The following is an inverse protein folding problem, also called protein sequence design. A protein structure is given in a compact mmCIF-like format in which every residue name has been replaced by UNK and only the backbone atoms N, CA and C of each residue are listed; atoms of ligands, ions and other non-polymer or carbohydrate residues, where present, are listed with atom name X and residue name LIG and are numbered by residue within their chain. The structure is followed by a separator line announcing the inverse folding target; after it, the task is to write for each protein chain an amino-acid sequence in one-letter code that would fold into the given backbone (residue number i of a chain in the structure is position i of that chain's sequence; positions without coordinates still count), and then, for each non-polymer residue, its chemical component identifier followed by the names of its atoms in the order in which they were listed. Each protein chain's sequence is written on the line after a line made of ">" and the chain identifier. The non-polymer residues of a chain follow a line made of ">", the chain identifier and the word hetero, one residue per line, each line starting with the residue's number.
data_IF_929873799738
#
_entry.id   IF_929873799738
#
_cell.length_a   1.000
_cell.length_b   1.000
_cell.length_c   1.000
_cell.angle_alpha   90.00
_cell.angle_beta   90.00
_cell.angle_gamma   90.00
#
_symmetry.space_group_name_H-M   'P 1'
#
loop_
_entity.id
_entity.type
_entity.pdbx_description
1 polymer ?
#
# COMPACT_ATOMS: atom_id res chain seq x y z
N UNK A 1 -8.25 -16.63 -12.11
CA UNK A 1 -8.16 -18.00 -12.54
C UNK A 1 -9.54 -18.64 -12.22
N UNK A 2 -9.39 -18.84 -10.78
CA UNK A 2 -11.16 -19.14 -10.31
C UNK A 2 -12.38 -19.23 -10.80
N UNK A 3 -12.21 -17.21 -11.26
CA UNK A 3 -13.45 -16.77 -11.81
C UNK A 3 -13.23 -17.25 -13.18
N UNK A 4 -12.96 -17.52 -13.79
CA UNK A 4 -13.21 -18.45 -15.46
C UNK A 4 -12.76 -19.50 -15.29
N UNK A 5 -12.73 -20.07 -14.22
CA UNK A 5 -12.81 -21.65 -14.14
C UNK A 5 -13.99 -22.12 -13.98
N UNK A 6 -14.57 -20.92 -12.60
CA UNK A 6 -16.26 -21.55 -12.74
C UNK A 6 -17.25 -21.13 -13.47
N UNK A 7 -17.04 -20.55 -14.63
CA UNK A 7 -18.07 -20.63 -15.98
C UNK A 7 -17.99 -21.98 -16.85
N UNK A 8 -16.81 -22.69 -16.38
CA UNK A 8 -16.53 -24.05 -17.40
C UNK A 8 -17.56 -24.88 -16.20
N UNK A 9 -17.23 -25.08 -14.92
CA UNK A 9 -17.67 -25.88 -13.76
C UNK A 9 -18.96 -26.04 -13.27
N UNK A 10 -19.61 -24.55 -13.48
CA UNK A 10 -20.97 -24.37 -12.97
C UNK A 10 -21.94 -25.58 -13.36
N UNK A 11 -21.88 -25.83 -14.89
CA UNK A 11 -22.36 -26.69 -15.24
C UNK A 11 -22.63 -28.32 -14.88
N UNK A 12 -21.42 -28.45 -13.96
CA UNK A 12 -21.36 -29.82 -13.33
C UNK A 12 -22.27 -30.36 -11.89
N UNK A 13 -21.80 -28.45 -11.29
CA UNK A 13 -22.07 -28.61 -9.71
C UNK A 13 -22.88 -26.91 -9.65
N UNK A 14 -23.96 -26.82 -9.49
CA UNK A 14 -24.47 -25.71 -9.15
C UNK A 14 -24.08 -24.71 -8.10
N UNK A 15 -23.59 -25.02 -7.07
CA UNK A 15 -23.06 -24.31 -6.21
C UNK A 15 -21.82 -23.33 -6.61
N UNK A 16 -21.03 -23.93 -7.45
CA UNK A 16 -19.60 -23.42 -7.92
C UNK A 16 -20.26 -21.78 -8.44
N UNK A 17 -21.73 -21.99 -8.88
CA UNK A 17 -22.31 -20.47 -9.44
C UNK A 17 -21.65 -19.37 -8.05
N UNK A 18 -21.38 -19.65 -6.88
CA UNK A 18 -20.80 -18.79 -5.93
C UNK A 18 -19.51 -18.13 -6.29
N UNK A 19 -18.64 -19.03 -6.55
CA UNK A 19 -17.35 -18.78 -7.31
C UNK A 19 -17.09 -17.40 -8.21
N UNK A 20 -18.62 -17.05 -9.26
CA UNK A 20 -18.54 -16.38 -10.06
C UNK A 20 -19.34 -14.97 -9.43
N UNK A 21 -19.57 -14.61 -7.89
CA UNK A 21 -19.65 -13.41 -7.13
C UNK A 21 -18.56 -12.76 -7.03
N UNK A 22 -18.60 -12.27 -7.16
CA UNK A 22 -17.16 -10.65 -6.79
C UNK A 22 -17.21 -10.97 -5.34
N UNK A 23 -18.00 -10.36 -4.60
CA UNK A 23 -18.31 -10.30 -3.21
C UNK A 23 -17.75 -11.53 -2.29
N UNK A 24 -18.26 -12.88 -2.78
CA UNK A 24 -17.83 -13.98 -2.36
C UNK A 24 -16.29 -14.45 -3.06
N UNK A 25 -15.91 -13.82 -3.86
CA UNK A 25 -14.01 -13.71 -4.16
C UNK A 25 -13.25 -13.12 -3.02
N UNK A 26 -14.02 -11.87 -3.19
CA UNK A 26 -13.27 -11.04 -1.81
C UNK A 26 -12.91 -11.76 -0.37
N UNK A 27 -13.83 -12.44 -0.56
CA UNK A 27 -14.15 -13.45 1.06
C UNK A 27 -13.31 -13.74 1.13
N UNK A 28 -13.03 -15.32 -0.05
CA UNK A 28 -12.25 -16.20 0.04
C UNK A 28 -10.52 -15.79 -0.31
N UNK A 29 -10.59 -14.48 -0.88
CA UNK A 29 -9.02 -13.96 -1.34
C UNK A 29 -8.63 -13.57 0.21
N UNK A 30 -9.41 -12.79 1.06
CA UNK A 30 -8.92 -11.83 2.32
C UNK A 30 -8.49 -13.41 3.26
N UNK A 31 -9.74 -14.35 3.19
CA UNK A 31 -9.60 -15.43 4.23
C UNK A 31 -8.68 -16.38 4.11
N UNK A 32 -8.23 -16.51 2.58
CA UNK A 32 -7.57 -17.36 2.10
C UNK A 32 -5.91 -16.58 2.06
N UNK A 33 -5.52 -15.51 1.85
CA UNK A 33 -4.40 -14.69 2.45
C UNK A 33 -4.02 -14.72 3.91
N UNK A 34 -5.14 -14.45 4.71
CA UNK A 34 -4.90 -14.64 6.35
C UNK A 34 -4.68 -15.75 6.57
N UNK A 35 -5.24 -16.69 6.37
CA UNK A 35 -4.90 -18.20 6.42
C UNK A 35 -3.73 -18.74 6.32
N UNK A 36 -3.41 -18.55 5.23
CA UNK A 36 -1.81 -19.03 4.55
C UNK A 36 -0.71 -17.82 5.07
N UNK A 37 -0.93 -17.00 5.29
CA UNK A 37 0.39 -15.96 6.07
C UNK A 37 0.52 -16.77 7.59
N UNK A 38 -0.81 -16.74 8.18
CA UNK A 38 -0.91 -17.17 9.66
C UNK A 38 0.21 -18.16 9.57
N UNK A 39 -0.31 -19.97 8.58
CA UNK A 39 0.51 -20.66 9.13
C UNK A 39 1.56 -20.48 8.38
N UNK A 40 2.22 -20.31 7.27
CA UNK A 40 3.48 -20.43 6.55
C UNK A 40 4.60 -19.59 7.16
N UNK A 41 4.08 -17.86 7.58
CA UNK A 41 5.30 -17.06 8.14
C UNK A 41 6.21 -17.75 9.20
N UNK A 42 5.47 -17.85 10.73
CA UNK A 42 6.33 -18.72 11.18
C UNK A 42 7.22 -20.06 10.66
N UNK A 43 6.93 -20.95 9.89
CA UNK A 43 7.75 -21.98 9.21
C UNK A 43 8.96 -21.23 8.33
N UNK A 44 8.33 -20.00 7.78
CA UNK A 44 9.75 -19.28 7.55
C UNK A 44 10.75 -18.82 8.10
N UNK A 45 10.71 -18.61 9.46
CA UNK A 45 11.58 -17.74 10.43
C UNK A 45 12.88 -17.84 10.14
N UNK A 46 13.45 -19.40 10.20
CA UNK A 46 14.47 -20.23 10.15
C UNK A 46 15.43 -19.63 8.20
N UNK A 47 14.21 -18.99 7.79
CA UNK A 47 14.95 -18.84 6.22
C UNK A 47 15.63 -16.92 6.00
N UNK A 48 14.71 -16.04 7.40
CA UNK A 48 14.53 -14.91 7.15
C UNK A 48 15.82 -14.36 7.38
N UNK A 49 16.40 -13.61 7.03
CA UNK A 49 17.30 -12.60 8.17
C UNK A 49 17.18 -11.96 9.21
N UNK A 50 18.38 -12.27 9.75
CA UNK A 50 18.29 -12.16 11.90
C UNK A 50 18.55 -10.19 11.19
N UNK A 51 17.33 -8.78 11.93
CA UNK A 51 17.70 -7.83 12.15
C UNK A 51 18.92 -7.35 13.18
N UNK A 52 19.31 -6.24 12.16
CA UNK A 52 20.44 -6.11 13.28
C UNK A 52 21.23 -5.37 14.44
N UNK A 53 19.60 -4.24 14.54
CA UNK A 53 19.22 -2.71 15.17
C UNK A 53 19.94 -1.83 14.72
N UNK A 54 19.46 -1.03 14.18
CA UNK A 54 19.59 0.54 13.63
C UNK A 54 20.23 1.17 14.73
N UNK A 55 21.31 1.65 14.67
CA UNK A 55 21.72 2.56 16.05
C UNK A 55 20.94 3.58 16.33
N UNK A 56 20.00 4.33 15.40
CA UNK A 56 19.75 5.24 15.61
C UNK A 56 17.88 5.58 15.42
N UNK A 57 17.57 4.55 15.73
CA UNK A 57 15.90 4.15 16.14
C UNK A 57 16.10 3.64 17.79
N UNK A 58 14.73 3.72 18.41
CA UNK A 58 14.29 4.24 19.61
C UNK A 58 14.34 3.07 20.15
N UNK A 59 14.00 1.79 19.37
CA UNK A 59 13.75 0.26 19.80
C UNK A 59 14.52 -0.62 19.40
N UNK A 60 15.72 -0.14 18.76
CA UNK A 60 16.95 -0.81 18.38
C UNK A 60 17.10 -2.27 19.06
N UNK A 61 17.27 -1.78 20.18
CA UNK A 61 17.74 -2.84 21.34
C UNK A 61 16.50 -4.43 21.05
N UNK A 62 15.18 -4.28 20.73
CA UNK A 62 13.74 -4.66 20.77
C UNK A 62 13.88 -5.70 19.64
N UNK A 63 14.51 -4.88 18.20
CA UNK A 63 14.44 -5.15 17.25
C UNK A 63 15.59 -6.56 17.15
N UNK A 64 16.40 -5.96 17.86
CA UNK A 64 18.33 -6.80 17.49
C UNK A 64 17.59 -8.72 17.40
N UNK A 65 18.27 -9.29 16.56
CA UNK A 65 18.00 -10.93 16.40
C UNK A 65 16.74 -11.49 15.94
N UNK A 66 15.49 -10.38 15.96
CA UNK A 66 14.23 -10.95 15.17
C UNK A 66 14.36 -11.07 13.94
N UNK A 67 13.58 -12.49 13.21
CA UNK A 67 13.67 -12.59 11.88
C UNK A 67 13.14 -11.11 11.30
N UNK A 68 13.81 -10.53 9.93
CA UNK A 68 13.17 -9.25 9.50
C UNK A 68 12.64 -10.34 7.61
N UNK A 69 12.74 -8.74 7.01
CA UNK A 69 12.43 -9.11 5.58
C UNK A 69 10.94 -10.23 5.50
N UNK A 70 10.41 -9.79 6.02
CA UNK A 70 9.29 -11.02 6.12
C UNK A 70 8.40 -11.14 4.99
N UNK A 71 8.56 -9.91 4.29
CA UNK A 71 8.14 -8.77 3.56
C UNK A 71 7.90 -10.01 1.54
N UNK A 72 8.77 -11.10 2.01
CA UNK A 72 8.99 -11.82 0.68
C UNK A 72 8.31 -13.13 0.84
N UNK A 73 8.10 -13.52 2.18
CA UNK A 73 6.81 -14.40 2.61
C UNK A 73 5.41 -13.93 1.83
N UNK A 74 5.13 -12.74 2.82
CA UNK A 74 3.58 -12.32 2.84
C UNK A 74 3.19 -11.38 1.02
N UNK A 75 4.23 -11.07 0.61
CA UNK A 75 3.70 -9.75 -0.88
C UNK A 75 3.84 -11.50 -1.93
N UNK A 76 4.53 -12.37 -1.40
CA UNK A 76 4.32 -13.43 -2.38
C UNK A 76 3.04 -14.38 -2.35
N UNK A 77 2.48 -14.49 -1.01
CA UNK A 77 1.23 -15.26 -0.57
C UNK A 77 -0.13 -14.15 -1.07
N UNK A 78 0.36 -12.75 -1.62
CA UNK A 78 -0.31 -11.93 -1.95
C UNK A 78 -0.55 -11.73 -3.71
N UNK A 79 0.55 -12.18 -4.10
CA UNK A 79 0.30 -12.07 -5.78
C UNK A 79 -0.31 -13.23 -5.91
N UNK A 80 0.58 -14.79 -5.26
CA UNK A 80 -0.35 -16.03 -5.31
C UNK A 80 -2.33 -16.12 -5.65
N UNK A 81 -2.64 -15.45 -4.28
CA UNK A 81 -3.74 -14.87 -3.86
C UNK A 81 -4.36 -14.20 -4.89
N UNK A 82 -4.03 -13.09 -5.47
CA UNK A 82 -4.22 -12.63 -6.60
C UNK A 82 -4.70 -13.06 -7.48
N UNK A 83 -3.23 -13.83 -8.21
CA UNK A 83 -3.85 -14.55 -8.75
C UNK A 83 -4.68 -15.80 -9.44
N UNK A 84 -4.51 -16.25 -7.87
CA UNK A 84 -6.12 -16.85 -8.22
C UNK A 84 -7.26 -16.69 -8.05
N UNK A 85 -7.36 -15.32 -7.26
CA UNK A 85 -8.62 -15.39 -7.29
C UNK A 85 -9.04 -14.28 -8.02
N UNK A 86 -8.53 -13.07 -8.37
CA UNK A 86 -9.09 -12.00 -9.44
C UNK A 86 -9.14 -12.61 -10.66
N UNK A 87 -10.10 -11.66 -11.31
CA UNK A 87 -9.96 -11.16 -12.87
C UNK A 87 -8.73 -10.66 -13.46
N UNK A 88 -7.49 -11.47 -13.50
CA UNK A 88 -6.51 -9.95 -13.87
C UNK A 88 -6.76 -9.80 -14.97
N UNK A 89 -6.08 -8.72 -15.59
CA UNK A 89 -6.40 -8.08 -16.61
C UNK A 89 -4.79 -7.58 -16.81
N UNK A 90 -4.32 -7.12 -17.97
CA UNK A 90 -2.88 -6.67 -18.20
C UNK A 90 -1.96 -5.49 -17.32
N UNK A 91 -2.90 -4.63 -17.46
CA UNK A 91 -2.65 -3.40 -15.96
C UNK A 91 -2.41 -3.96 -14.47
N UNK A 92 -2.92 -4.67 -14.26
CA UNK A 92 -3.33 -5.50 -13.02
C UNK A 92 -2.04 -6.60 -12.69
N UNK A 93 -1.97 -7.28 -13.73
CA UNK A 93 -0.85 -8.20 -14.22
C UNK A 93 0.27 -7.69 -13.93
N UNK A 94 0.84 -6.66 -14.56
CA UNK A 94 2.01 -5.66 -14.31
C UNK A 94 2.36 -4.80 -12.64
N UNK A 95 1.22 -4.44 -12.40
CA UNK A 95 1.40 -3.40 -11.34
C UNK A 95 1.48 -4.86 -9.73
N UNK A 96 1.13 -6.16 -10.47
CA UNK A 96 1.46 -7.17 -9.43
C UNK A 96 3.25 -7.34 -9.53
N UNK A 97 3.31 -7.82 -10.30
CA UNK A 97 4.54 -8.01 -10.93
C UNK A 97 5.29 -6.83 -10.48
N UNK A 98 5.40 -5.72 -10.44
CA UNK A 98 6.17 -4.32 -9.85
C UNK A 98 5.80 -4.03 -8.32
N UNK A 99 4.68 -4.75 -7.78
CA UNK A 99 5.25 -4.89 -6.48
C UNK A 99 5.98 -6.29 -5.64
N UNK A 100 5.54 -7.03 -6.56
CA UNK A 100 6.91 -8.06 -6.14
C UNK A 100 8.14 -7.92 -6.31
N UNK A 101 8.31 -7.20 -7.59
CA UNK A 101 9.56 -6.70 -7.42
C UNK A 101 10.41 -5.55 -6.41
N UNK A 102 8.85 -4.94 -6.48
CA UNK A 102 9.91 -3.47 -5.47
C UNK A 102 9.73 -4.46 -3.74
N UNK A 103 9.08 -5.22 -3.81
CA UNK A 103 9.19 -6.25 -2.23
C UNK A 103 10.48 -7.08 -2.72
N UNK A 104 11.20 -7.69 -3.74
CA UNK A 104 12.36 -8.20 -4.18
C UNK A 104 13.79 -7.38 -3.75
N UNK A 105 13.51 -5.93 -3.79
CA UNK A 105 14.51 -5.03 -3.97
C UNK A 105 14.87 -4.81 -2.65
N UNK A 106 13.68 -4.93 -1.93
CA UNK A 106 13.94 -4.66 -0.62
C UNK A 106 13.90 -5.89 0.76
N UNK A 107 14.08 -6.81 -0.21
CA UNK A 107 14.46 -8.21 0.70
C UNK A 107 16.12 -8.69 0.13
N UNK A 108 16.44 -8.02 -1.15
CA UNK A 108 17.78 -8.13 -1.51
C UNK A 108 18.44 -7.33 0.06
N UNK A 109 18.70 -5.94 0.19
CA UNK A 109 18.73 -5.09 0.95
C UNK A 109 18.52 -5.38 2.43
N UNK A 110 17.88 -6.11 3.31
CA UNK A 110 17.73 -6.58 4.34
C UNK A 110 18.13 -8.10 4.17
N UNK A 111 18.82 -8.75 3.34
CA UNK A 111 19.49 -9.82 3.47
C UNK A 111 21.08 -9.37 3.27
N UNK A 112 21.37 -8.37 2.76
CA UNK A 112 22.67 -7.94 2.29
C UNK A 112 23.90 -7.59 3.51
N UNK A 113 24.81 -7.75 3.50
CA UNK A 113 25.86 -8.16 4.85
C UNK A 113 26.11 -6.85 5.15
N UNK A 114 26.04 -5.97 4.45
CA UNK A 114 26.12 -4.43 4.30
C UNK A 114 24.70 -3.64 3.71
N UNK A 115 24.02 -2.52 4.33
CA UNK A 115 22.65 -2.06 4.37
C UNK A 115 23.33 -1.25 3.11
N UNK A 116 22.31 -0.85 1.87
CA UNK A 116 22.29 -0.79 0.78
C UNK A 116 22.41 1.21 1.05
N UNK A 117 23.35 2.02 0.60
CA UNK A 117 23.01 3.34 0.80
C UNK A 117 21.84 4.20 0.15
N UNK A 118 21.51 5.19 0.76
CA UNK A 118 20.05 5.84 0.55
C UNK A 118 19.85 6.04 -0.80
N UNK A 119 20.81 6.71 -1.49
CA UNK A 119 20.57 6.74 -3.24
C UNK A 119 20.66 5.58 -3.44
N UNK A 120 21.12 4.64 -3.48
CA UNK A 120 20.98 3.03 -4.63
C UNK A 120 19.10 2.92 -4.23
N UNK A 121 18.79 2.94 -2.91
CA UNK A 121 17.31 2.34 -2.65
C UNK A 121 16.39 3.79 -3.15
N UNK A 122 16.61 4.64 -2.74
CA UNK A 122 16.23 6.40 -4.19
C UNK A 122 15.87 5.88 -5.32
N UNK A 123 17.10 5.17 -5.67
CA UNK A 123 16.96 5.16 -7.48
C UNK A 123 16.32 3.89 -7.63
N UNK A 124 16.37 3.01 -7.20
CA UNK A 124 15.44 1.99 -7.46
C UNK A 124 13.91 2.21 -7.28
N UNK A 125 13.64 2.49 -6.36
CA UNK A 125 12.48 3.33 -6.25
C UNK A 125 11.77 4.48 -7.01
N UNK A 126 12.60 4.99 -7.32
CA UNK A 126 12.38 5.63 -8.79
C UNK A 126 11.95 5.41 -9.88
N UNK A 127 13.14 4.45 -10.45
CA UNK A 127 13.22 3.20 -11.48
C UNK A 127 11.47 2.96 -11.64
N UNK A 128 11.29 1.96 -10.60
CA UNK A 128 10.03 1.27 -10.43
C UNK A 128 8.91 2.08 -10.61
N UNK A 129 9.21 3.63 -10.08
CA UNK A 129 7.93 4.20 -10.05
C UNK A 129 7.88 5.14 -10.96
N UNK A 130 9.02 5.59 -12.22
CA UNK A 130 8.42 5.64 -13.28
C UNK A 130 8.09 4.74 -14.27
N UNK A 131 8.67 3.44 -14.46
CA UNK A 131 8.21 2.18 -14.76
C UNK A 131 6.61 2.30 -14.89
N UNK A 132 6.32 2.24 -13.43
CA UNK A 132 4.50 2.11 -12.93
C UNK A 132 3.85 2.99 -13.79
N UNK A 133 4.14 4.00 -13.78
CA UNK A 133 3.82 5.33 -13.92
C UNK A 133 3.34 5.58 -15.60
N UNK A 134 4.02 5.20 -16.72
CA UNK A 134 4.42 4.72 -17.72
C UNK A 134 3.48 3.69 -18.12
N UNK A 135 3.35 2.43 -17.20
CA UNK A 135 2.70 1.77 -17.76
C UNK A 135 1.26 2.16 -17.40
N UNK A 136 0.94 2.70 -16.34
CA UNK A 136 -0.62 2.86 -15.73
C UNK A 136 -0.94 4.01 -16.52
N UNK A 137 0.02 5.10 -17.04
CA UNK A 137 -0.12 5.94 -18.44
C UNK A 137 -0.48 5.32 -19.46
N UNK A 138 -0.56 3.83 -19.97
CA UNK A 138 -0.21 3.24 -21.41
C UNK A 138 -1.51 2.60 -21.26
N UNK A 139 -1.85 1.75 -20.42
CA UNK A 139 -2.99 1.17 -20.28
C UNK A 139 -3.70 1.84 -19.49
N UNK A 140 -4.15 2.89 -19.04
CA UNK A 140 -5.23 3.38 -18.68
C UNK A 140 -6.61 3.32 -19.81
N UNK A 141 -7.41 3.06 -18.72
CA UNK A 141 -8.62 2.62 -20.22
C UNK A 141 -9.42 4.19 -19.93
N UNK A 142 -9.38 4.99 -19.51
CA UNK A 142 -9.50 6.34 -19.35
C UNK A 142 -8.46 7.60 -20.68
N UNK A 143 -7.58 6.80 -21.32
CA UNK A 143 -6.88 7.64 -21.98
C UNK A 143 -7.54 8.02 -23.40
N UNK A 144 -7.93 9.41 -22.99
CA UNK A 144 -8.81 9.89 -24.34
C UNK A 144 -8.12 9.85 -25.49
N UNK A 145 -7.94 9.95 -26.68
CA UNK A 145 -7.68 10.32 -28.20
C UNK A 145 -6.78 11.96 -27.99
N UNK A 146 -5.64 12.01 -28.08
CA UNK A 146 -4.28 12.95 -27.70
C UNK A 146 -3.62 12.45 -26.75
N UNK A 147 -3.64 11.65 -26.09
CA UNK A 147 -2.78 11.36 -24.78
C UNK A 147 -3.19 12.17 -23.86
N UNK A 148 -4.54 12.17 -23.69
CA UNK A 148 -4.54 13.07 -22.59
C UNK A 148 -5.07 11.80 -20.97
N UNK A 149 -5.41 11.52 -19.82
CA UNK A 149 -6.08 10.65 -18.64
C UNK A 149 -6.39 12.00 -17.92
N UNK A 150 -7.89 11.54 -17.77
CA UNK A 150 -8.42 12.03 -16.45
C UNK A 150 -8.25 12.11 -15.14
N UNK A 151 -8.12 12.67 -14.30
CA UNK A 151 -8.14 12.93 -13.07
C UNK A 151 -9.51 13.51 -12.75
N UNK A 152 -10.64 12.95 -11.86
CA UNK A 152 -11.85 13.63 -10.84
C UNK A 152 -10.92 13.91 -9.38
N UNK A 153 -11.17 15.38 -9.31
CA UNK A 153 -10.34 16.19 -8.11
C UNK A 153 -11.98 16.72 -7.01
N UNK A 154 -11.66 16.71 -6.19
CA UNK A 154 -12.51 17.39 -5.12
C UNK A 154 -12.61 19.17 -5.33
N UNK A 155 -14.13 19.32 -5.16
CA UNK A 155 -14.20 20.72 -5.51
C UNK A 155 -14.57 21.33 -7.00
N UNK A 156 -14.02 20.41 -8.21
CA UNK A 156 -14.04 20.65 -9.66
C UNK A 156 -15.32 19.53 -10.03
N UNK A 157 -15.99 20.31 -10.63
CA UNK A 157 -16.99 19.09 -11.07
C UNK A 157 -16.91 18.42 -12.68
N UNK A 158 -15.67 19.00 -13.06
CA UNK A 158 -15.35 18.12 -14.59
C UNK A 158 -13.90 17.70 -14.62
N UNK A 159 -13.46 16.58 -14.86
CA UNK A 159 -12.75 16.09 -14.81
C UNK A 159 -11.64 16.43 -15.33
N UNK A 160 -10.20 16.98 -14.65
CA UNK A 160 -8.96 17.68 -15.29
C UNK A 160 -8.67 16.33 -16.19
N UNK A 161 -8.33 17.00 -17.63
CA UNK A 161 -7.67 16.54 -18.63
C UNK A 161 -6.19 16.92 -18.21
N UNK A 162 -5.43 15.73 -18.20
CA UNK A 162 -3.97 15.77 -17.73
C UNK A 162 -2.57 15.13 -19.10
N UNK A 163 -1.82 15.99 -19.23
CA UNK A 163 -1.38 15.80 -20.62
C UNK A 163 -0.24 14.32 -19.62
N UNK A 164 0.28 13.27 -20.52
CA UNK A 164 0.99 11.94 -20.65
C UNK A 164 2.20 12.90 -19.65
N UNK A 165 2.82 14.05 -19.85
CA UNK A 165 4.47 13.93 -19.15
C UNK A 165 3.43 14.80 -17.78
N UNK A 166 2.68 15.34 -17.21
CA UNK A 166 2.72 16.17 -16.31
C UNK A 166 1.94 14.23 -15.16
N UNK A 167 1.02 13.84 -16.15
CA UNK A 167 0.46 12.70 -15.28
C UNK A 167 1.67 11.84 -14.97
N UNK A 168 2.43 11.46 -15.78
CA UNK A 168 3.58 10.29 -16.09
C UNK A 168 5.04 10.94 -13.95
N UNK A 169 4.34 12.48 -14.32
CA UNK A 169 5.67 13.02 -13.00
C UNK A 169 4.67 12.70 -11.89
N UNK A 170 3.48 13.32 -11.79
CA UNK A 170 2.74 13.38 -10.60
C UNK A 170 2.54 11.60 -9.99
N UNK A 171 2.43 10.65 -11.18
CA UNK A 171 1.98 9.32 -10.64
C UNK A 171 3.77 8.92 -9.92
N UNK A 172 5.06 9.30 -10.83
CA UNK A 172 5.68 8.69 -10.19
C UNK A 172 6.31 9.57 -8.66
N UNK A 173 6.37 10.78 -8.56
CA UNK A 173 6.17 11.40 -7.15
C UNK A 173 5.25 10.81 -6.21
N UNK A 174 3.69 10.30 -6.43
CA UNK A 174 3.19 9.60 -5.78
C UNK A 174 3.77 8.56 -5.07
N UNK A 175 4.04 7.39 -5.91
CA UNK A 175 4.23 6.21 -6.20
C UNK A 175 5.92 5.65 -5.47
N UNK A 176 6.71 7.16 -5.80
CA UNK A 176 8.24 7.36 -4.93
C UNK A 176 8.29 7.47 -3.73
N UNK A 177 7.22 8.74 -3.51
CA UNK A 177 7.00 9.09 -1.65
C UNK A 177 6.33 8.43 -1.04
N UNK A 178 5.25 7.68 -1.37
CA UNK A 178 4.10 6.67 -0.63
C UNK A 178 5.51 5.49 -0.46
N UNK A 179 6.17 4.69 -1.64
CA UNK A 179 6.58 3.74 -1.33
C UNK A 179 8.01 4.25 0.32
N UNK A 180 8.83 5.46 -0.13
CA UNK A 180 9.72 5.83 1.13
C UNK A 180 8.79 6.29 2.67
N UNK A 181 7.76 7.02 2.59
CA UNK A 181 7.01 7.19 3.38
C UNK A 181 6.72 6.22 4.49
N UNK A 182 5.97 4.90 3.79
CA UNK A 182 5.36 3.86 4.24
C UNK A 182 7.12 2.84 5.00
N UNK A 183 7.38 3.05 4.01
CA UNK A 183 9.18 2.26 4.82
C UNK A 183 9.60 3.15 5.96
N UNK A 184 9.74 4.51 6.64
CA UNK A 184 9.61 5.31 7.47
C UNK A 184 8.99 5.10 8.18
N UNK A 185 7.58 4.48 7.92
CA UNK A 185 6.98 4.83 8.95
C UNK A 185 6.77 3.08 9.55
N UNK A 186 7.50 2.30 9.10
CA UNK A 186 7.89 0.90 9.93
C UNK A 186 9.21 1.11 10.62
N UNK A 187 8.92 1.52 12.06
CA UNK A 187 9.81 1.09 13.24
C UNK A 187 9.06 0.89 14.71
N UNK A 188 7.85 0.59 14.28
CA UNK A 188 7.07 0.14 15.89
C UNK A 188 6.28 -0.74 15.74
N UNK A 189 6.27 -2.14 16.43
CA UNK A 189 5.45 -3.43 16.00
C UNK A 189 3.91 -2.78 15.84
N UNK A 190 3.59 -3.76 14.82
CA UNK A 190 2.54 -3.40 14.41
C UNK A 190 1.98 -2.12 13.30
N UNK A 191 2.38 -0.64 13.49
CA UNK A 191 2.33 0.41 13.15
C UNK A 191 2.35 0.67 11.68
N UNK A 192 2.99 0.09 11.33
CA UNK A 192 2.96 0.19 9.43
C UNK A 192 2.03 -0.62 8.82
N UNK A 193 1.88 -1.84 9.16
CA UNK A 193 1.10 -2.84 9.32
C UNK A 193 -0.37 -2.49 9.34
N UNK A 194 -0.94 -1.98 10.40
CA UNK A 194 -1.98 -1.03 10.96
C UNK A 194 -2.95 0.11 10.00
N UNK A 195 -1.51 1.10 9.64
CA UNK A 195 -2.05 2.37 9.34
C UNK A 195 -2.25 1.63 7.32
N UNK A 196 -1.18 1.14 6.96
CA UNK A 196 -1.53 0.53 5.73
C UNK A 196 -2.72 -0.45 5.60
N UNK A 197 -3.53 -1.43 6.55
CA UNK A 197 -4.43 -2.29 6.42
C UNK A 197 -5.40 -1.00 6.14
N UNK A 198 -5.82 -0.25 7.04
CA UNK A 198 -6.73 1.06 6.96
C UNK A 198 -7.21 1.77 5.53
N UNK A 199 -5.79 1.68 4.88
CA UNK A 199 -5.79 2.02 3.58
C UNK A 199 -6.38 1.02 2.61
N UNK A 200 -5.97 -0.42 2.66
CA UNK A 200 -6.23 -0.95 1.92
C UNK A 200 -7.86 -1.66 2.19
N UNK A 201 -8.25 -1.33 3.14
CA UNK A 201 -9.69 -1.66 3.38
C UNK A 201 -10.78 -0.43 2.88
N UNK A 202 -10.23 1.11 2.88
CA UNK A 202 -10.81 1.88 2.08
C UNK A 202 -10.62 1.90 1.16
N UNK A 203 -9.55 1.31 0.60
CA UNK A 203 -9.10 1.81 -0.99
C UNK A 203 -10.39 0.14 -1.51
N UNK A 204 -10.15 -0.51 -1.01
CA UNK A 204 -11.01 -1.83 -1.61
C UNK A 204 -12.43 -1.63 -1.55
N UNK A 205 -12.76 -1.00 -0.04
CA UNK A 205 -14.12 -0.42 0.07
C UNK A 205 -14.40 0.26 -1.24
N UNK A 206 -13.91 1.23 -1.75
CA UNK A 206 -14.16 2.32 -2.97
C UNK A 206 -14.33 1.53 -3.99
N UNK A 207 -12.85 0.53 -4.24
CA UNK A 207 -13.03 0.09 -5.66
C UNK A 207 -14.59 -0.69 -5.94
N UNK A 208 -15.08 -1.46 -4.34
CA UNK A 208 -16.02 -2.47 -4.76
C UNK A 208 -17.55 -1.55 -4.75
N UNK A 209 -17.85 -0.86 -3.99
CA UNK A 209 -18.73 0.12 -3.40
C UNK A 209 -19.28 0.98 -4.45
N UNK A 210 -18.36 1.96 -4.74
CA UNK A 210 -18.53 2.99 -5.31
C UNK A 210 -17.86 3.27 -6.60
N UNK A 211 -16.79 3.26 -6.77
CA UNK A 211 -15.92 2.95 -7.98
C UNK A 211 -16.95 1.99 -9.06
N UNK A 212 -16.57 0.47 -8.60
CA UNK A 212 -17.17 -0.40 -9.36
C UNK A 212 -18.37 -0.47 -9.36
N UNK A 213 -19.73 0.62 -9.15
CA UNK A 213 -21.30 0.67 -9.07
C UNK A 213 -20.90 1.81 -10.06
N UNK A 214 -21.60 1.29 -10.77
CA UNK A 214 -22.68 2.70 -12.18
C UNK A 214 -23.46 4.19 -11.76
N UNK A 215 -24.50 3.21 -10.71
CA UNK A 215 -25.37 3.61 -10.09
C UNK A 215 -25.23 4.59 -9.12
N UNK A 216 -23.58 4.10 -8.31
CA UNK A 216 -23.21 5.02 -7.11
C UNK A 216 -22.18 5.81 -7.60
N UNK A 217 -21.39 5.60 -8.73
CA UNK A 217 -20.41 6.30 -9.14
C UNK A 217 -21.41 7.73 -10.01
N UNK A 218 -22.41 7.36 -10.63
CA UNK A 218 -23.30 8.32 -10.94
C UNK A 218 -24.11 9.38 -10.30
N UNK A 219 -24.20 8.44 -9.20
CA UNK A 219 -25.03 9.36 -7.86
C UNK A 219 -23.91 10.31 -7.20
N UNK A 220 -22.99 9.77 -7.39
CA UNK A 220 -21.30 10.86 -6.66
C UNK A 220 -20.46 11.81 -7.70
N UNK A 221 -20.76 11.48 -9.18
CA UNK A 221 -20.69 12.40 -10.03
C UNK A 221 -19.44 11.69 -10.55
N UNK A 222 -18.76 10.39 -9.72
CA UNK A 222 -17.24 10.44 -9.89
C UNK A 222 -17.15 9.31 -11.26
N UNK A 223 -16.30 9.24 -11.99
CA UNK A 223 -15.84 8.09 -12.53
C UNK A 223 -16.29 6.51 -12.32
N UNK A 224 -16.72 5.86 -13.54
CA UNK A 224 -16.90 4.62 -13.02
C UNK A 224 -16.16 3.44 -13.15
N UNK A 225 -15.29 2.98 -12.46
CA UNK A 225 -14.37 2.02 -12.94
C UNK A 225 -14.84 0.22 -13.14
N UNK A 226 -14.39 -0.03 -14.64
CA UNK A 226 -15.26 -0.85 -15.36
C UNK A 226 -14.76 -2.34 -14.26
N UNK A 227 -13.70 -2.19 -13.84
CA UNK A 227 -12.75 -3.69 -13.05
C UNK A 227 -12.68 -3.29 -11.89
N UNK A 228 -13.33 -2.21 -11.34
CA UNK A 228 -13.09 -2.01 -9.76
C UNK A 228 -13.42 -3.01 -8.78
N UNK A 229 -14.37 -4.39 -9.81
CA UNK A 229 -14.63 -5.68 -8.58
C UNK A 229 -13.04 -6.01 -8.68
N UNK A 230 -12.13 -6.44 -9.79
CA UNK A 230 -11.15 -7.32 -10.17
C UNK A 230 -10.46 -6.29 -9.02
N UNK A 231 -10.04 -4.61 -9.00
CA UNK A 231 -8.96 -4.11 -7.91
C UNK A 231 -9.25 -4.49 -6.76
N UNK A 232 -10.75 -4.45 -6.18
CA UNK A 232 -11.46 -5.37 -5.06
C UNK A 232 -10.93 -6.21 -4.26
N UNK A 233 -10.70 -7.44 -5.48
CA UNK A 233 -10.65 -8.86 -4.88
C UNK A 233 -9.06 -8.65 -4.66
N UNK A 234 -8.05 -8.02 -5.32
CA UNK A 234 -6.83 -7.66 -4.93
C UNK A 234 -6.32 -7.04 -4.18
N UNK A 235 -7.25 -5.73 -3.52
CA UNK A 235 -7.10 -5.32 -2.36
C UNK A 235 -7.27 -5.98 -1.05
N UNK A 236 -8.67 -6.52 -1.61
CA UNK A 236 -8.45 -7.47 -0.19
C UNK A 236 -7.98 -8.86 -0.22
N UNK A 237 -7.03 -9.28 -0.30
CA UNK A 237 -6.24 -10.18 -0.93
C UNK A 237 -5.54 -9.74 -0.26
N UNK A 238 -4.37 -8.78 -0.55
CA UNK A 238 -3.43 -8.01 0.30
C UNK A 238 -3.52 -7.62 1.79
N UNK A 239 -5.08 -7.12 2.05
CA UNK A 239 -5.69 -6.75 3.52
C UNK A 239 -5.73 -8.35 4.14
N UNK A 240 -5.83 -9.08 3.55
CA UNK A 240 -6.09 -10.53 4.80
C UNK A 240 -4.50 -11.27 5.01
N UNK A 241 -3.92 -10.90 4.04
CA UNK A 241 -2.41 -11.57 3.65
C UNK A 241 -2.21 -10.38 4.98
N UNK A 242 -1.65 -8.91 5.03
CA UNK A 242 -1.58 -8.07 5.88
C UNK A 242 -2.11 -8.91 7.42
N UNK A 243 -3.36 -8.96 7.66
CA UNK A 243 -3.80 -9.41 8.86
C UNK A 243 -2.81 -10.63 9.12
N UNK A 244 -2.95 -11.51 8.40
CA UNK A 244 -2.23 -12.59 8.79
C UNK A 244 -0.52 -12.18 9.13
N UNK A 245 0.07 -11.51 8.22
CA UNK A 245 1.09 -10.82 9.09
C UNK A 245 1.08 -10.55 10.33
N UNK A 246 0.20 -9.61 10.57
CA UNK A 246 0.20 -8.35 11.64
C UNK A 246 -0.09 -9.13 12.96
N UNK A 247 -0.69 -10.62 12.90
CA UNK A 247 -1.06 -11.36 14.04
C UNK A 247 0.54 -11.98 14.44
N UNK A 248 1.20 -11.96 13.83
CA UNK A 248 2.79 -12.20 14.42
C UNK A 248 3.42 -11.02 14.54
N UNK A 249 3.37 -9.87 13.68
CA UNK A 249 4.41 -8.41 13.87
C UNK A 249 3.46 -7.51 15.24
N UNK A 250 2.02 -8.09 15.29
CA UNK A 250 1.55 -7.31 17.03
C UNK A 250 2.45 -7.26 18.29
N UNK A 251 2.34 -6.01 18.70
CA UNK A 251 3.23 -6.07 20.18
C UNK A 251 3.01 -6.82 21.29
N UNK A 252 4.42 -7.61 21.52
CA UNK A 252 5.48 -7.69 21.06
C UNK A 252 5.95 -8.61 19.99
N UNK A 253 6.37 -8.10 19.25
CA UNK A 253 6.37 -8.21 17.41
C UNK A 253 7.30 -9.70 17.81
N UNK A 254 6.99 -11.06 16.76
CA UNK A 254 7.91 -12.29 16.64
C UNK A 254 8.75 -12.11 15.62
N UNK A 255 8.44 -11.63 14.29
CA UNK A 255 9.08 -10.48 13.15
C UNK A 255 8.80 -9.76 12.70
N UNK A 256 9.55 -9.04 12.09
CA UNK A 256 9.79 -7.78 11.12
C UNK A 256 9.07 -7.56 9.78
N UNK A 257 8.62 -6.88 9.11
CA UNK A 257 8.44 -6.59 7.51
C UNK A 257 10.13 -6.44 6.77
N UNK A 258 9.99 -5.66 7.10
CA UNK A 258 12.02 -5.00 6.87
C UNK A 258 11.19 -4.07 5.65
N UNK A 259 12.78 -3.90 4.44
CA UNK A 259 12.39 -2.78 3.77
C UNK A 259 11.56 -3.68 2.37
N UNK A 260 11.86 -5.09 2.17
CA UNK A 260 11.10 -5.91 1.42
C UNK A 260 9.70 -5.63 1.64
N UNK A 261 8.77 -5.43 2.86
CA UNK A 261 7.04 -5.72 3.00
C UNK A 261 7.21 -4.06 2.93
N UNK A 262 7.96 -3.21 3.90
CA UNK A 262 7.01 -2.21 4.35
C UNK A 262 6.89 -0.95 2.31
N UNK A 263 8.40 -1.34 1.31
CA UNK A 263 7.84 -0.59 0.23
C UNK A 263 7.11 -0.87 -0.66
N UNK A 264 6.80 -2.66 -0.81
CA UNK A 264 5.70 -3.41 -1.52
C UNK A 264 4.53 -2.67 -1.22
N UNK A 265 4.13 -2.50 0.33
CA UNK A 265 2.93 -2.08 0.44
C UNK A 265 2.99 -0.65 0.38
N UNK A 266 3.70 -0.27 0.46
CA UNK A 266 3.40 1.45 0.18
C UNK A 266 3.39 1.98 -1.40
N UNK A 267 4.57 1.15 -2.24
CA UNK A 267 3.67 0.93 -3.92
C UNK A 267 2.46 0.83 -3.98
N UNK A 268 2.12 -0.35 -3.30
CA UNK A 268 0.90 -0.59 -3.49
C UNK A 268 -0.49 0.19 -3.54
N UNK A 269 -0.32 0.71 -2.05
CA UNK A 269 -1.15 1.90 -2.06
C UNK A 269 -0.94 3.05 -2.90
N UNK A 270 0.14 3.34 -3.53
CA UNK A 270 0.58 4.18 -4.34
C UNK A 270 -0.57 3.94 -5.69
N UNK A 271 -0.38 2.72 -6.04
CA UNK A 271 -1.24 2.38 -7.31
C UNK A 271 -2.70 2.20 -7.14
N UNK A 272 -2.89 2.14 -5.69
CA UNK A 272 -4.45 1.90 -6.15
C UNK A 272 -5.81 3.29 -5.84
N UNK A 273 -4.63 4.02 -5.28
CA UNK A 273 -4.76 5.96 -4.82
C UNK A 273 -4.49 6.11 -7.30
N UNK A 274 -4.02 5.63 -7.44
CA UNK A 274 -3.13 6.18 -9.38
C UNK A 274 -4.37 5.84 -10.04
N UNK A 275 -4.79 4.45 -9.80
CA UNK A 275 -5.62 3.82 -10.42
C UNK A 275 -7.32 3.97 -10.11
N UNK A 276 -7.58 4.96 -8.88
CA UNK A 276 -8.91 5.46 -8.74
C UNK A 276 -9.06 6.76 -9.38
N UNK A 277 -8.21 7.33 -10.07
CA UNK A 277 -8.35 8.38 -10.61
C UNK A 277 -8.41 9.38 -10.13
N UNK A 278 -8.03 9.63 -9.09
CA UNK A 278 -8.08 10.74 -8.03
C UNK A 278 -6.96 10.55 -6.54
N UNK A 279 -5.87 11.66 -7.50
CA UNK A 279 -4.79 11.59 -6.52
C UNK A 279 -4.40 12.17 -5.17
N UNK A 280 -5.74 12.34 -4.98
CA UNK A 280 -6.27 13.21 -3.23
C UNK A 280 -6.74 12.14 -2.64
N UNK A 281 -6.95 11.07 -3.08
CA UNK A 281 -7.28 10.04 -2.08
C UNK A 281 -6.02 9.47 -1.04
N UNK A 282 -4.89 9.77 -1.64
CA UNK A 282 -3.76 9.40 -0.76
C UNK A 282 -3.83 10.43 0.65
N UNK A 283 -4.34 11.35 0.91
CA UNK A 283 -4.42 11.86 2.09
C UNK A 283 -5.86 11.08 2.54
N UNK A 284 -6.61 10.93 2.03
CA UNK A 284 -7.95 10.22 2.95
C UNK A 284 -6.83 8.78 3.63
N UNK A 285 -6.13 7.95 2.56
CA UNK A 285 -5.68 6.29 3.23
C UNK A 285 -4.45 6.49 4.07
N UNK A 286 -3.67 7.64 3.82
CA UNK A 286 -2.41 7.39 4.23
C UNK A 286 -1.93 9.12 5.31
N UNK A 287 -2.76 9.84 5.56
CA UNK A 287 -2.33 11.09 6.40
C UNK A 287 -1.01 11.02 6.81
N UNK A 288 -1.52 9.77 7.92
CA UNK A 288 -1.11 9.44 8.81
C UNK A 288 0.34 9.15 8.89
N UNK A 289 0.66 8.35 7.83
CA UNK A 289 2.02 7.65 6.95
C UNK A 289 2.64 8.63 6.60
N UNK A 290 2.39 9.67 5.89
CA UNK A 290 3.04 10.64 5.47
C UNK A 290 3.50 11.61 6.35
N UNK A 291 2.59 11.97 7.31
CA UNK A 291 3.30 12.87 8.53
C UNK A 291 4.23 12.09 9.59
N UNK A 292 4.15 11.08 9.59
CA UNK A 292 4.92 10.43 10.22
C UNK A 292 6.37 9.91 9.48
N UNK A 293 6.25 9.76 8.58
CA UNK A 293 7.68 9.36 7.41
C UNK A 293 7.86 10.72 6.60
N UNK A 294 6.78 10.93 6.36
CA UNK A 294 7.01 11.75 4.78
C UNK A 294 7.68 13.48 5.39
N UNK A 295 7.56 13.70 6.73
CA UNK A 295 7.72 15.03 7.27
C UNK A 295 9.39 15.15 7.45
N UNK A 296 9.60 13.74 7.80
CA UNK A 296 11.21 13.71 7.93
C UNK A 296 11.82 13.78 6.85
N UNK A 297 11.04 13.34 5.25
CA UNK A 297 12.04 12.96 4.63
C UNK A 297 12.12 14.40 3.60
N UNK A 298 10.83 15.01 4.37
CA UNK A 298 11.20 16.57 3.80
C UNK A 298 11.96 17.30 4.45
N UNK A 299 12.03 17.26 5.58
CA UNK A 299 13.27 17.69 6.37
C UNK A 299 14.27 17.41 5.84
N UNK A 300 14.98 16.27 5.59
CA UNK A 300 16.22 16.21 5.23
C UNK A 300 16.19 16.90 3.87
N UNK A 301 15.22 16.43 2.99
CA UNK A 301 15.28 17.11 1.34
C UNK A 301 15.40 18.49 1.78
N UNK A 302 15.12 19.37 2.54
CA UNK A 302 14.59 20.85 1.88
C UNK A 302 16.31 21.28 3.01
N UNK A 303 16.78 20.26 4.08
CA UNK A 303 18.08 20.73 4.56
C UNK A 303 19.03 20.26 3.73
N UNK A 304 18.66 19.54 2.87
CA UNK A 304 20.36 18.74 1.87
C UNK A 304 20.67 19.76 0.69
N UNK A 305 18.87 19.90 -0.03
CA UNK A 305 19.02 20.62 -1.29
C UNK A 305 19.21 22.24 -0.93
N UNK A 306 18.77 22.96 -0.11
CA UNK A 306 18.19 24.02 -0.14
C UNK A 306 18.45 24.77 1.15
N UNK A 307 19.19 24.02 1.90
CA UNK A 307 19.89 24.19 3.26
C UNK A 307 18.71 24.79 4.20
N UNK A 308 17.76 24.61 4.29
CA UNK A 308 16.28 25.29 4.76
C UNK A 308 16.29 24.07 6.00
N UNK A 309 16.29 24.39 7.55
CA UNK A 309 16.11 24.13 8.69
C UNK A 309 14.41 23.95 8.84
N UNK A 310 13.76 23.36 8.91
CA UNK A 310 12.70 22.98 9.70
C UNK A 310 12.06 22.20 10.65
N UNK A 311 11.39 22.51 11.60
CA UNK A 311 10.91 21.14 12.49
C UNK A 311 12.40 20.98 13.51
N UNK A 312 12.86 22.00 14.08
CA UNK A 312 14.46 21.86 14.90
C UNK A 312 14.46 20.69 15.91
N UNK A 313 13.47 21.04 16.67
CA UNK A 313 12.86 20.63 17.87
C UNK A 313 12.00 19.37 17.85
N UNK A 314 11.75 19.07 16.71
CA UNK A 314 10.83 17.35 16.09
C UNK A 314 11.85 16.22 15.70
N UNK A 315 12.02 15.24 16.15
CA UNK A 315 12.89 13.91 15.95
C UNK A 315 11.72 13.29 14.76
N UNK A 316 12.58 12.95 13.88
CA UNK A 316 11.24 12.24 12.70
C UNK A 316 12.31 10.71 12.67
N UNK A 317 11.67 9.42 12.30
CA UNK A 317 9.75 9.73 12.09
C UNK A 317 8.95 9.91 12.97
N UNK A 318 7.68 10.95 13.01
CA UNK A 318 7.49 11.35 14.34
C UNK A 318 7.11 9.84 15.51
N UNK A 319 6.75 8.79 15.27
CA UNK A 319 6.78 8.10 16.39
C UNK A 319 8.34 7.79 17.19
N UNK A 320 8.88 8.01 16.38
CA UNK A 320 10.12 8.39 17.65
C UNK A 320 10.19 9.41 18.53
N UNK A 321 9.75 10.62 18.09
CA UNK A 321 9.52 11.47 18.71
C UNK A 321 8.35 11.16 20.00
N UNK A 322 7.53 10.32 19.47
CA UNK A 322 6.44 10.38 20.47
C UNK A 322 6.68 9.15 21.45
N UNK A 323 7.80 7.90 21.21
CA UNK A 323 8.51 7.36 22.36
C UNK A 323 9.43 8.00 23.21
N UNK A 324 10.03 8.99 22.73
CA UNK A 324 11.86 9.24 22.94
C UNK A 324 11.16 10.58 24.15
N UNK A 325 10.03 11.56 23.57
CA UNK A 325 10.06 13.03 23.84
C UNK A 325 8.43 12.87 24.90
N UNK A 326 7.60 11.76 24.06
CA UNK A 326 6.42 11.81 24.98
C UNK A 326 6.23 10.08 26.15
N UNK A 327 7.54 9.79 26.06
CA UNK A 327 7.32 8.46 26.84
C UNK A 327 6.23 7.59 26.39
N UNK A 328 5.87 7.53 25.33
CA UNK A 328 4.40 6.60 24.82
C UNK A 328 5.01 5.47 24.37
N UNK A 329 4.82 4.02 24.92
CA UNK A 329 4.74 3.10 24.93
C UNK A 329 4.41 2.49 22.94
N UNK A 330 4.79 1.66 22.73
CA UNK A 330 4.61 1.04 21.28
C UNK A 330 2.98 0.80 21.33
N UNK A 331 1.92 0.54 22.19
CA UNK A 331 1.06 -0.11 22.11
C UNK A 331 0.23 1.26 21.88
N UNK A 332 0.56 2.33 22.83
CA UNK A 332 0.19 3.79 22.82
C UNK A 332 0.64 4.42 21.64
N UNK A 333 1.28 4.42 20.28
CA UNK A 333 1.68 5.09 19.59
C UNK A 333 0.44 4.28 18.54
N UNK A 334 0.82 2.87 18.53
CA UNK A 334 0.00 2.53 17.09
C UNK A 334 -1.79 2.73 17.05
N UNK A 335 -2.10 2.48 18.49
CA UNK A 335 -3.18 2.76 18.91
C UNK A 335 -4.02 4.72 18.43
N UNK A 336 -3.45 5.12 19.23
CA UNK A 336 -3.05 6.85 18.99
C UNK A 336 -2.86 7.30 17.61
N UNK A 337 -2.44 6.49 16.60
CA UNK A 337 -1.81 6.54 15.23
C UNK A 337 -3.37 6.47 14.47
N UNK A 338 -3.59 5.02 14.67
CA UNK A 338 -4.77 4.24 14.15
C UNK A 338 -6.08 4.92 14.38
N UNK A 339 -6.38 5.36 15.34
CA UNK A 339 -7.56 6.13 15.38
C UNK A 339 -7.07 7.84 15.06
N UNK A 340 -6.46 8.37 15.20
CA UNK A 340 -5.96 9.53 13.73
C UNK A 340 -6.35 9.55 12.57
N UNK A 341 -5.83 8.34 11.89
CA UNK A 341 -5.74 7.97 10.59
C UNK A 341 -7.45 7.47 10.57
N UNK A 342 -7.98 7.01 11.03
CA UNK A 342 -9.49 6.73 11.08
C UNK A 342 -10.15 8.07 10.68
N UNK A 343 -9.94 8.62 11.73
CA UNK A 343 -10.57 10.03 11.85
C UNK A 343 -10.62 10.88 10.57
N UNK A 344 -9.10 10.83 10.32
CA UNK A 344 -8.56 11.93 8.95
C UNK A 344 -9.58 11.16 8.21
N UNK A 345 -9.30 9.37 7.74
CA UNK A 345 -9.75 8.86 6.60
C UNK A 345 -11.66 9.05 6.49
N UNK A 346 -12.60 9.16 7.18
CA UNK A 346 -13.56 9.24 7.01
C UNK A 346 -13.93 10.59 7.23
N UNK A 347 -13.23 11.95 7.30
CA UNK A 347 -13.50 13.18 7.07
C UNK A 347 -13.27 13.41 5.95
N UNK A 348 -11.98 13.06 5.42
CA UNK A 348 -11.29 13.48 3.94
C UNK A 348 -12.40 12.94 3.15
N UNK A 349 -12.50 11.40 3.30
CA UNK A 349 -13.61 11.16 2.24
C UNK A 349 -14.90 11.61 1.98
N UNK A 350 -15.56 11.99 3.31
CA UNK A 350 -16.66 12.94 3.67
C UNK A 350 -16.56 13.90 2.35
N UNK A 351 -14.97 14.79 2.26
CA UNK A 351 -15.21 15.64 1.51
C UNK A 351 -14.85 15.51 0.42
N UNK A 352 -14.15 14.50 -0.09
CA UNK A 352 -13.55 14.22 -1.51
C UNK A 352 -14.62 13.49 -2.06
N UNK A 353 -15.85 12.78 -1.92
CA UNK A 353 -16.40 12.14 -2.15
C UNK A 353 -17.95 13.01 -2.26
N UNK A 354 -18.21 14.04 -1.57
CA UNK A 354 -19.57 15.04 -1.21
C UNK A 354 -19.38 16.59 -1.89
N UNK A 355 -18.08 16.85 -2.12
CA UNK A 355 -18.10 18.38 -2.45
C UNK A 355 -17.18 18.23 -3.89
N UNK A 356 -18.29 18.38 -4.95
CA UNK A 356 -18.21 18.25 -5.99
C UNK A 356 -19.50 19.08 -6.86
#
# INVERSE_FOLDING_TARGET
>A
MLYYLASYIVNFFGPLRLLQSYAVLISLALYTGFVAVYVLLPRCYAFLPEDRGREFTVNAAAAKGKPTGSGVVFISVFVAAAAVFAPLDLLQLCMLALTWLTMLTGFLDDRSTASWGEYKKGALDLAISVTAAVILYVLNPDRMDGGHVQFWLPFITDPVSVAAPVYIAVATILLWTSINTTNCTDGVDGLSSTLVLIALITMGSLFYFVLGHKDIAAYLLIPHLADGAGWAIITFSLAGVLMGYLWHNAYPSKVLMGDAGSRALGFFIGVCVLVSGNPFLIFATSSVIFLNGGTGLLKVALLRFFKIRIFDSVRFPLHDHMSKNRKWSPAQILVKFMILQVLVTIAVLGIILKVR
#
